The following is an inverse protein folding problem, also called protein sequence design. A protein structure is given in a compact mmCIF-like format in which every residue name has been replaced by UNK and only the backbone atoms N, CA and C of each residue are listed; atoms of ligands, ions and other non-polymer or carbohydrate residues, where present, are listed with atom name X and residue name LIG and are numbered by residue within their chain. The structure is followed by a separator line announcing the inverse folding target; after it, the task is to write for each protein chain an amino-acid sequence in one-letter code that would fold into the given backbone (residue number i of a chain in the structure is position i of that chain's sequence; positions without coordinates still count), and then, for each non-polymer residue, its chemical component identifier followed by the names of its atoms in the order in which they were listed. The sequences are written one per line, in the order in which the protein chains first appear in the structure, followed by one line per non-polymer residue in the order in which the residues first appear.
data_IF_515066347522
#
_entry.id   IF_515066347522
#
_cell.length_a   1.000
_cell.length_b   1.000
_cell.length_c   1.000
_cell.angle_alpha   90.00
_cell.angle_beta   90.00
_cell.angle_gamma   90.00
#
_symmetry.space_group_name_H-M   'P 1'
#
loop_
_entity.id
_entity.type
_entity.pdbx_description
1 polymer ?
#
# COMPACT_ATOMS: atom_id res chain seq x y z
N UNK A 1 17.82 -60.58 22.62
CA UNK A 1 16.69 -59.00 22.79
C UNK A 1 17.14 -58.31 22.33
N UNK A 2 18.55 -57.54 22.51
CA UNK A 2 19.44 -56.38 22.20
C UNK A 2 18.89 -56.19 20.01
N UNK A 3 19.06 -57.17 19.56
CA UNK A 3 19.45 -57.40 18.16
C UNK A 3 17.75 -57.12 17.35
N UNK A 4 17.02 -57.11 18.46
CA UNK A 4 15.36 -57.45 18.00
C UNK A 4 15.17 -55.51 18.25
N UNK A 5 15.22 -55.17 19.38
CA UNK A 5 14.96 -54.08 19.48
C UNK A 5 15.81 -52.82 18.62
N UNK A 6 17.23 -53.07 18.23
CA UNK A 6 17.88 -52.52 16.92
C UNK A 6 17.12 -52.27 15.51
N UNK A 7 16.19 -53.57 15.29
CA UNK A 7 16.16 -53.37 14.05
C UNK A 7 14.33 -52.69 13.89
N UNK A 8 14.06 -53.13 15.38
CA UNK A 8 12.08 -52.41 15.61
C UNK A 8 12.61 -50.44 15.32
N UNK A 9 13.82 -50.22 15.84
CA UNK A 9 14.02 -49.16 15.81
C UNK A 9 14.65 -48.30 14.23
N UNK A 10 15.68 -49.49 13.48
CA UNK A 10 15.27 -48.65 12.42
C UNK A 10 14.34 -48.64 11.62
N UNK A 11 13.81 -49.83 11.59
CA UNK A 11 12.28 -49.88 11.13
C UNK A 11 11.42 -48.79 11.44
N UNK A 12 11.70 -48.42 12.50
CA UNK A 12 10.56 -47.24 12.90
C UNK A 12 11.32 -45.97 11.96
N UNK A 13 12.62 -45.17 12.07
CA UNK A 13 12.89 -44.82 11.68
C UNK A 13 13.14 -44.81 10.35
N UNK A 14 12.76 -45.34 9.54
CA UNK A 14 12.48 -45.74 7.74
C UNK A 14 10.93 -45.09 7.71
N UNK A 15 9.99 -45.81 8.38
CA UNK A 15 8.83 -45.39 8.55
C UNK A 15 8.54 -43.78 8.46
N UNK A 16 9.29 -42.95 9.65
CA UNK A 16 9.43 -42.14 9.69
C UNK A 16 10.26 -40.83 8.57
N UNK A 17 11.01 -41.56 8.05
CA UNK A 17 11.67 -40.92 6.96
C UNK A 17 10.53 -40.92 5.60
N UNK A 18 9.96 -41.89 5.65
CA UNK A 18 9.21 -41.99 4.08
C UNK A 18 7.73 -41.35 4.55
N UNK A 19 7.55 -40.84 5.20
CA UNK A 19 6.33 -40.00 6.35
C UNK A 19 6.61 -38.61 5.88
N UNK A 20 8.06 -38.49 6.59
CA UNK A 20 8.57 -36.61 5.62
C UNK A 20 8.51 -36.69 4.09
N UNK A 21 8.81 -37.51 3.65
CA UNK A 21 9.19 -37.43 2.27
C UNK A 21 8.13 -37.34 1.37
N UNK A 22 7.03 -38.43 1.70
CA UNK A 22 5.89 -37.89 1.60
C UNK A 22 5.33 -36.65 1.49
N UNK A 23 5.21 -35.90 2.98
CA UNK A 23 5.04 -34.50 3.17
C UNK A 23 5.24 -33.23 2.61
N UNK A 24 6.89 -33.40 2.39
CA UNK A 24 7.46 -32.68 1.79
C UNK A 24 7.26 -32.74 0.30
N UNK A 25 6.64 -34.07 -0.07
CA UNK A 25 6.08 -33.84 -1.45
C UNK A 25 4.98 -33.30 -2.01
N UNK A 26 4.48 -33.68 -0.71
CA UNK A 26 3.06 -33.50 -1.04
C UNK A 26 2.46 -31.68 -0.93
N UNK A 27 3.55 -31.21 -0.11
CA UNK A 27 3.84 -29.69 0.19
C UNK A 27 4.38 -29.30 -1.33
N UNK A 28 5.15 -29.35 -1.85
CA UNK A 28 5.77 -29.10 -3.13
C UNK A 28 5.20 -29.08 -4.73
N UNK A 29 4.26 -30.04 -4.48
CA UNK A 29 3.30 -30.60 -5.31
C UNK A 29 1.92 -29.23 -4.85
N UNK A 30 1.88 -28.67 -3.81
CA UNK A 30 0.36 -28.21 -3.69
C UNK A 30 1.10 -26.64 -4.26
N UNK A 31 2.67 -25.96 -3.47
CA UNK A 31 3.05 -24.84 -3.57
C UNK A 31 3.12 -25.22 -5.59
N UNK A 32 3.46 -25.70 -6.42
CA UNK A 32 3.71 -26.22 -7.48
C UNK A 32 2.41 -25.34 -8.38
N UNK A 33 1.33 -26.06 -8.09
CA UNK A 33 0.36 -25.99 -8.40
C UNK A 33 -0.12 -24.73 -8.58
N UNK A 34 -0.07 -24.13 -7.29
CA UNK A 34 -0.36 -22.81 -6.52
C UNK A 34 0.30 -21.96 -7.66
N UNK A 35 1.17 -22.05 -7.76
CA UNK A 35 1.98 -21.66 -8.78
C UNK A 35 2.14 -21.62 -10.08
N UNK A 36 1.62 -22.50 -10.56
CA UNK A 36 1.30 -23.08 -12.29
C UNK A 36 0.09 -21.98 -12.39
N UNK A 37 -0.99 -21.91 -11.62
CA UNK A 37 -2.18 -21.52 -11.65
C UNK A 37 -2.43 -19.74 -11.41
N UNK A 38 -1.44 -19.54 -10.75
CA UNK A 38 -1.20 -17.79 -10.78
C UNK A 38 -0.15 -17.43 -12.03
N UNK A 39 0.71 -18.46 -12.33
CA UNK A 39 1.43 -18.06 -13.65
C UNK A 39 0.44 -17.76 -14.96
N UNK A 40 -0.44 -18.81 -14.88
CA UNK A 40 -1.36 -18.89 -15.89
C UNK A 40 -2.02 -17.72 -15.93
N UNK A 41 -2.99 -17.59 -14.84
CA UNK A 41 -3.48 -16.17 -14.75
C UNK A 41 -2.70 -14.50 -15.22
N UNK A 42 -1.17 -14.93 -14.59
CA UNK A 42 -0.75 -13.68 -15.11
C UNK A 42 -0.61 -13.44 -16.83
N UNK A 43 -0.77 -14.80 -17.09
CA UNK A 43 -0.54 -14.95 -18.83
C UNK A 43 -1.24 -14.45 -19.78
N UNK A 44 -2.78 -15.03 -18.66
CA UNK A 44 -3.99 -14.93 -19.28
C UNK A 44 -4.02 -12.75 -19.36
N UNK A 45 -3.97 -12.55 -18.41
CA UNK A 45 -3.67 -10.87 -18.16
C UNK A 45 -2.96 -10.34 -18.70
N UNK A 46 -1.70 -10.69 -19.09
CA UNK A 46 -0.75 -9.92 -19.51
C UNK A 46 -0.84 -9.86 -21.39
N UNK A 47 -1.60 -10.86 -21.49
CA UNK A 47 -2.22 -10.94 -22.87
C UNK A 47 -3.42 -10.10 -23.62
N UNK A 48 -4.39 -9.42 -22.62
CA UNK A 48 -4.59 -8.56 -22.91
C UNK A 48 -4.08 -7.21 -22.49
N UNK A 49 -3.68 -6.64 -23.81
CA UNK A 49 -3.05 -5.40 -24.15
C UNK A 49 -4.52 -4.39 -23.82
N UNK A 50 -4.70 -3.48 -22.61
CA UNK A 50 -5.57 -2.47 -21.90
C UNK A 50 -4.85 -1.14 -23.09
N UNK A 51 -5.69 -1.02 -24.02
CA UNK A 51 -5.69 0.06 -24.09
C UNK A 51 -5.71 1.39 -23.06
N UNK A 52 -4.78 2.58 -22.48
CA UNK A 52 -5.08 3.52 -21.70
C UNK A 52 -6.61 3.93 -22.12
N UNK A 53 -7.19 4.02 -20.92
CA UNK A 53 -8.84 4.62 -21.05
C UNK A 53 -8.12 5.95 -20.88
N UNK A 54 -8.17 6.81 -21.80
CA UNK A 54 -8.25 8.95 -21.39
C UNK A 54 -8.81 8.88 -20.21
N UNK A 55 -7.91 9.70 -19.74
CA UNK A 55 -7.96 10.05 -17.84
C UNK A 55 -7.97 9.02 -16.86
N UNK A 56 -7.50 7.69 -17.05
CA UNK A 56 -7.61 6.59 -15.92
C UNK A 56 -6.77 7.19 -14.81
N UNK A 57 -6.99 6.67 -13.05
CA UNK A 57 -6.35 6.96 -12.53
C UNK A 57 -5.87 5.56 -11.98
N UNK A 58 -4.49 5.34 -12.38
CA UNK A 58 -3.52 4.07 -12.09
C UNK A 58 -3.00 3.94 -10.84
N UNK A 59 -3.64 2.83 -9.57
CA UNK A 59 -3.23 2.60 -8.67
C UNK A 59 -2.17 1.47 -8.62
N UNK A 60 -1.12 1.32 -7.74
CA UNK A 60 -0.20 0.52 -7.31
C UNK A 60 -0.06 -0.10 -6.02
N UNK A 61 -0.35 -1.00 -5.59
CA UNK A 61 0.00 -1.74 -4.73
C UNK A 61 0.90 -2.89 -4.57
N UNK A 62 1.98 -2.94 -3.21
CA UNK A 62 2.34 -4.21 -3.31
C UNK A 62 1.92 -5.17 -1.95
N UNK A 63 1.34 -6.27 -2.23
CA UNK A 63 0.76 -6.89 -0.77
C UNK A 63 1.45 -8.91 -0.88
N UNK A 64 2.15 -8.47 0.33
CA UNK A 64 2.96 -9.83 0.84
C UNK A 64 2.70 -10.29 1.80
N UNK A 65 2.57 -11.64 2.06
CA UNK A 65 2.14 -12.16 3.27
C UNK A 65 0.54 -12.40 3.86
N UNK A 66 0.50 -13.21 4.25
CA UNK A 66 -0.92 -13.54 4.14
C UNK A 66 -2.02 -12.92 4.77
N UNK A 67 -1.93 -11.73 5.95
CA UNK A 67 -3.23 -10.64 6.76
C UNK A 67 -2.72 -9.71 5.98
N UNK A 68 -2.34 -9.29 4.41
CA UNK A 68 -1.97 -8.42 3.63
C UNK A 68 -3.38 -8.51 2.61
N UNK A 69 -3.97 -9.83 2.02
CA UNK A 69 -5.39 -9.79 1.09
C UNK A 69 -6.29 -8.72 1.71
N UNK A 70 -6.92 -9.08 3.02
CA UNK A 70 -7.82 -8.41 3.29
C UNK A 70 -7.64 -6.54 3.46
N UNK A 71 -6.63 -6.06 4.40
CA UNK A 71 -6.48 -5.05 4.19
C UNK A 71 -6.44 -3.94 2.96
N UNK A 72 -5.19 -4.93 1.89
CA UNK A 72 -5.13 -4.41 0.68
C UNK A 72 -6.51 -4.21 0.11
N UNK A 73 -7.58 -5.07 -0.26
CA UNK A 73 -8.89 -5.32 -0.72
C UNK A 73 -9.47 -4.44 0.02
N UNK A 74 -9.45 -3.95 1.47
CA UNK A 74 -10.18 -2.92 2.10
C UNK A 74 -9.75 -1.42 1.79
N UNK A 75 -8.50 -0.85 0.80
CA UNK A 75 -7.98 0.07 0.48
C UNK A 75 -8.47 0.10 -1.06
N UNK A 76 -8.32 -1.01 -1.85
CA UNK A 76 -8.61 -1.02 -3.21
C UNK A 76 -10.40 -0.23 -3.13
N UNK A 77 -11.07 -0.71 -2.33
CA UNK A 77 -12.60 -0.83 -2.53
C UNK A 77 -12.65 0.70 -1.60
N UNK A 78 -12.06 1.23 -0.86
CA UNK A 78 -12.04 2.74 -0.17
C UNK A 78 -11.71 3.49 -1.90
N UNK A 79 -10.46 3.51 -2.22
CA UNK A 79 -10.18 3.94 -3.77
C UNK A 79 -11.52 4.09 -4.39
N UNK A 80 -12.36 2.86 -5.04
CA UNK A 80 -13.25 2.27 -5.80
C UNK A 80 -14.64 3.15 -5.30
N UNK A 81 -14.64 3.07 -3.70
CA UNK A 81 -16.07 3.82 -3.29
C UNK A 81 -16.23 5.37 -3.65
N UNK A 82 -14.90 6.02 -3.59
CA UNK A 82 -14.86 7.69 -3.90
C UNK A 82 -14.34 7.68 -5.04
N UNK A 83 -13.86 6.92 -6.22
CA UNK A 83 -13.66 7.28 -7.69
C UNK A 83 -15.00 7.76 -8.35
N UNK A 84 -15.05 8.79 -9.42
CA UNK A 84 -15.49 9.65 -10.35
C UNK A 84 -15.04 9.00 -11.55
N UNK A 85 -13.65 8.57 -11.60
CA UNK A 85 -12.68 8.64 -12.97
C UNK A 85 -12.69 7.13 -13.10
N UNK A 86 -12.59 6.88 -14.29
CA UNK A 86 -11.61 5.01 -14.28
C UNK A 86 -10.55 5.24 -13.22
N UNK A 87 -11.03 3.47 -12.80
CA UNK A 87 -9.69 3.22 -12.24
C UNK A 87 -8.69 2.06 -12.61
N UNK A 88 -7.31 2.07 -12.66
CA UNK A 88 -6.70 0.75 -12.94
C UNK A 88 -5.88 -0.11 -11.96
N UNK A 89 -6.13 -1.24 -11.49
CA UNK A 89 -5.58 -1.42 -10.21
C UNK A 89 -4.15 -2.57 -10.74
N UNK A 90 -3.38 -2.08 -10.46
CA UNK A 90 -2.12 -3.42 -10.39
C UNK A 90 -1.77 -3.16 -8.81
N UNK A 91 -1.93 -4.68 -8.84
CA UNK A 91 -1.52 -5.42 -7.57
C UNK A 91 -0.15 -6.37 -7.77
N UNK A 92 0.31 -6.32 -7.26
CA UNK A 92 2.30 -6.97 -6.90
C UNK A 92 1.90 -7.46 -5.34
N UNK A 93 1.94 -9.05 -5.82
CA UNK A 93 1.89 -9.89 -4.38
C UNK A 93 2.00 -11.34 -5.18
N UNK A 94 2.83 -11.75 -4.09
CA UNK A 94 3.25 -13.56 -3.58
C UNK A 94 2.22 -14.50 -4.03
N UNK A 95 2.83 -15.22 -5.17
CA UNK A 95 1.97 -16.27 -5.67
C UNK A 95 0.60 -16.46 -5.17
N UNK A 96 0.99 -17.22 -3.76
CA UNK A 96 -0.09 -17.50 -2.76
C UNK A 96 -1.71 -16.48 -3.02
N UNK A 97 -1.26 -15.25 -2.70
CA UNK A 97 -2.63 -14.66 -2.81
C UNK A 97 -2.72 -14.09 -4.47
N UNK A 98 -2.43 -14.67 -5.48
CA UNK A 98 -2.76 -13.75 -6.55
C UNK A 98 -4.12 -14.70 -6.95
N UNK A 99 -4.62 -15.61 -6.88
CA UNK A 99 -5.80 -16.10 -7.05
C UNK A 99 -6.72 -15.83 -6.45
N UNK A 100 -6.44 -15.14 -5.07
CA UNK A 100 -7.40 -14.68 -4.18
C UNK A 100 -7.86 -13.45 -4.87
N UNK A 101 -7.05 -12.38 -4.70
CA UNK A 101 -7.21 -11.06 -5.69
C UNK A 101 -7.67 -11.09 -6.68
N UNK A 102 -7.05 -12.15 -7.67
CA UNK A 102 -7.89 -12.17 -8.88
C UNK A 102 -9.28 -12.40 -9.21
N UNK A 103 -9.92 -13.58 -7.89
CA UNK A 103 -11.08 -14.07 -8.03
C UNK A 103 -11.86 -13.00 -7.26
N UNK A 104 -11.47 -12.07 -6.52
CA UNK A 104 -11.98 -10.56 -5.53
C UNK A 104 -12.41 -9.61 -6.08
N UNK A 105 -11.39 -9.30 -6.98
CA UNK A 105 -11.36 -8.26 -7.98
C UNK A 105 -12.38 -8.40 -9.20
N UNK A 106 -12.33 -9.50 -9.78
CA UNK A 106 -13.29 -10.41 -10.81
C UNK A 106 -15.07 -10.10 -10.27
N UNK A 107 -15.41 -10.41 -9.28
CA UNK A 107 -16.63 -10.08 -8.52
C UNK A 107 -17.03 -8.73 -8.64
N UNK A 108 -16.21 -8.14 -7.33
CA UNK A 108 -16.26 -6.91 -7.67
C UNK A 108 -16.96 -5.91 -9.02
N UNK A 109 -16.01 -6.12 -10.48
CA UNK A 109 -16.25 -6.11 -11.64
C UNK A 109 -17.79 -6.49 -12.08
N UNK A 110 -18.27 -7.37 -11.09
CA UNK A 110 -19.93 -7.80 -11.87
C UNK A 110 -20.58 -6.56 -11.42
N UNK A 111 -20.41 -6.58 -9.73
CA UNK A 111 -21.40 -5.93 -8.98
C UNK A 111 -21.12 -4.04 -8.89
N UNK A 112 -20.09 -4.22 -9.34
CA UNK A 112 -20.07 -2.18 -9.14
C UNK A 112 -20.60 -1.61 -10.57
N UNK A 113 -21.09 -0.32 -10.41
CA UNK A 113 -21.32 0.43 -11.76
C UNK A 113 -20.41 1.34 -11.84
N UNK A 114 -18.96 1.05 -11.89
CA UNK A 114 -18.01 2.19 -12.02
C UNK A 114 -17.07 1.21 -12.90
N UNK A 115 -16.35 1.87 -13.83
CA UNK A 115 -15.34 1.50 -14.37
C UNK A 115 -14.09 1.56 -13.87
N UNK A 116 -13.83 0.45 -14.06
CA UNK A 116 -12.43 0.18 -13.27
C UNK A 116 -11.85 -1.29 -13.98
N UNK A 117 -10.25 -1.78 -14.21
CA UNK A 117 -9.78 -2.40 -14.78
C UNK A 117 -8.98 -2.92 -13.55
N UNK A 118 -8.17 -4.23 -13.88
CA UNK A 118 -6.71 -4.70 -13.03
C UNK A 118 -6.07 -5.32 -13.90
N UNK A 119 -4.87 -5.83 -12.79
CA UNK A 119 -3.59 -6.67 -13.44
C UNK A 119 -3.22 -7.18 -11.76
N UNK A 120 -3.41 -8.51 -11.94
CA UNK A 120 -2.19 -9.46 -10.71
C UNK A 120 -1.06 -9.56 -10.94
N UNK A 121 0.19 -8.95 -10.40
CA UNK A 121 1.55 -9.53 -10.82
C UNK A 121 2.14 -10.06 -9.94
N UNK A 122 3.11 -11.26 -10.17
CA UNK A 122 3.68 -11.59 -9.29
C UNK A 122 5.35 -10.57 -8.52
N UNK A 123 5.57 -10.99 -7.52
CA UNK A 123 6.45 -10.18 -6.86
C UNK A 123 7.84 -9.72 -7.63
N UNK A 124 8.44 -9.48 -8.78
CA UNK A 124 9.52 -9.80 -9.43
C UNK A 124 10.50 -8.50 -9.30
N UNK A 125 12.01 -9.22 -9.08
CA UNK A 125 13.06 -8.30 -9.38
C UNK A 125 13.62 -8.03 -10.71
N UNK A 126 14.46 -6.65 -10.77
CA UNK A 126 14.92 -6.61 -11.77
C UNK A 126 16.37 -7.96 -12.19
N UNK A 127 17.27 -7.80 -13.40
CA UNK A 127 18.25 -9.68 -13.00
C UNK A 127 19.63 -8.32 -11.83
N UNK A 128 19.50 -8.37 -10.81
CA UNK A 128 19.86 -7.57 -9.72
C UNK A 128 20.85 -8.79 -8.77
N UNK A 129 22.07 -8.54 -8.58
CA UNK A 129 22.63 -9.51 -6.92
C UNK A 129 21.69 -9.28 -6.32
N UNK A 130 21.52 -10.55 -5.26
CA UNK A 130 21.32 -10.73 -4.00
C UNK A 130 19.48 -10.33 -4.11
N UNK A 131 18.80 -10.64 -4.83
CA UNK A 131 17.07 -10.62 -5.06
C UNK A 131 16.58 -11.49 -3.56
N UNK A 132 17.05 -12.46 -2.82
CA UNK A 132 16.85 -12.54 -1.68
C UNK A 132 16.65 -11.59 -0.45
N UNK A 133 17.64 -11.01 -0.69
CA UNK A 133 18.23 -9.81 0.47
C UNK A 133 17.05 -8.47 -0.14
N UNK A 134 16.42 -8.37 -1.00
CA UNK A 134 15.74 -7.24 -1.48
C UNK A 134 14.06 -7.28 -1.07
N UNK A 135 14.17 -8.98 -1.27
CA UNK A 135 13.13 -9.86 -1.00
C UNK A 135 12.49 -9.23 0.75
N UNK A 136 13.72 -9.10 1.76
CA UNK A 136 13.66 -9.33 3.01
C UNK A 136 14.09 -7.83 3.99
N UNK A 137 13.67 -6.74 2.76
CA UNK A 137 14.34 -5.56 3.19
C UNK A 137 13.49 -5.12 3.71
N UNK A 138 13.09 -4.70 5.33
CA UNK A 138 12.41 -4.00 6.50
C UNK A 138 11.52 -5.34 6.22
N UNK A 139 10.28 -5.22 5.42
CA UNK A 139 9.45 -6.37 5.37
C UNK A 139 9.23 -6.81 4.61
N UNK A 140 8.13 -8.38 4.25
CA UNK A 140 8.38 -8.62 2.81
C UNK A 140 8.03 -7.74 1.82
N UNK A 141 8.50 -7.98 0.17
CA UNK A 141 8.29 -7.18 -0.74
C UNK A 141 8.19 -6.03 -0.70
N UNK A 142 8.40 -4.76 0.79
CA UNK A 142 8.27 -3.29 0.41
C UNK A 142 9.48 -3.13 -0.62
N UNK A 143 10.93 -3.44 -0.48
CA UNK A 143 11.97 -2.89 -1.90
C UNK A 143 11.32 -3.05 -3.05
N UNK A 144 9.91 -3.77 -3.29
CA UNK A 144 9.42 -3.91 -4.64
C UNK A 144 9.29 -2.71 -5.02
N UNK A 145 8.72 -1.71 -4.55
CA UNK A 145 8.55 0.10 -4.88
C UNK A 145 9.63 0.09 -5.53
N UNK A 146 10.79 0.25 -5.06
CA UNK A 146 12.14 1.24 -5.88
C UNK A 146 12.52 0.38 -6.74
N UNK A 147 11.84 -0.45 -7.42
CA UNK A 147 11.91 -1.07 -8.40
C UNK A 147 10.90 -1.10 -9.64
N UNK A 148 9.73 -0.66 -9.44
CA UNK A 148 8.96 -0.41 -9.98
C UNK A 148 8.93 0.52 -11.60
N UNK A 149 9.58 1.46 -11.57
CA UNK A 149 10.07 1.79 -12.82
C UNK A 149 10.61 1.10 -13.66
N UNK A 150 11.08 -0.05 -13.18
CA UNK A 150 12.33 -1.31 -13.93
C UNK A 150 11.18 -2.08 -14.06
N UNK A 151 10.18 -3.12 -13.59
CA UNK A 151 9.47 -3.72 -13.31
C UNK A 151 8.48 -3.49 -14.37
N UNK A 152 7.41 -2.28 -13.91
CA UNK A 152 6.40 -1.40 -14.96
C UNK A 152 6.81 -1.14 -16.14
N UNK A 153 7.69 -1.61 -16.88
CA UNK A 153 7.97 -1.10 -18.25
C UNK A 153 7.10 -0.15 -19.38
N UNK A 154 5.54 -0.88 -18.96
CA UNK A 154 4.47 -0.68 -19.70
C UNK A 154 3.84 0.46 -19.33
N UNK A 155 4.27 1.32 -18.20
CA UNK A 155 3.34 2.19 -17.47
C UNK A 155 4.34 3.37 -17.23
N UNK A 156 3.68 4.52 -17.62
CA UNK A 156 4.05 5.79 -17.82
C UNK A 156 4.14 6.53 -15.87
N UNK A 157 3.14 6.50 -15.30
CA UNK A 157 2.44 6.70 -14.21
C UNK A 157 1.84 5.85 -13.29
N UNK A 158 1.54 6.14 -11.62
CA UNK A 158 0.79 5.40 -11.14
C UNK A 158 1.27 6.48 -9.56
N UNK A 159 -0.25 6.11 -8.89
CA UNK A 159 -0.31 6.52 -7.58
C UNK A 159 0.14 4.88 -6.72
N UNK A 160 0.91 5.32 -6.26
CA UNK A 160 1.24 4.00 -5.44
C UNK A 160 0.70 4.33 -3.82
N UNK A 161 0.32 3.30 -3.36
CA UNK A 161 -0.07 3.37 -1.96
C UNK A 161 0.32 1.90 -1.51
N UNK A 162 0.41 2.09 -0.23
CA UNK A 162 0.58 0.92 1.13
C UNK A 162 -0.40 0.22 1.15
N UNK A 163 -0.43 -0.99 1.62
CA UNK A 163 -1.83 -2.24 1.66
C UNK A 163 -2.69 -0.89 2.68
N UNK A 164 -1.76 -0.39 4.25
CA UNK A 164 -2.54 -0.32 5.44
C UNK A 164 -2.65 1.49 4.80
N UNK A 165 -3.26 1.71 3.64
CA UNK A 165 -3.67 3.34 2.99
C UNK A 165 -5.35 3.07 2.93
N UNK A 166 -5.99 3.98 3.24
CA UNK A 166 -7.60 4.39 3.01
C UNK A 166 -7.87 5.57 2.10
N UNK A 167 -8.05 5.56 0.94
CA UNK A 167 -8.76 7.08 0.61
C UNK A 167 -10.11 7.24 1.22
N UNK A 168 -9.98 8.94 1.48
CA UNK A 168 -11.23 9.82 2.21
C UNK A 168 -12.16 10.55 1.46
N UNK A 169 -11.47 10.37 0.02
CA UNK A 169 -11.69 11.36 -1.06
C UNK A 169 -11.48 10.51 -2.29
N UNK A 170 -11.96 11.39 -3.45
CA UNK A 170 -11.38 10.95 -5.29
C UNK A 170 -10.69 10.43 -5.32
N UNK A 171 -9.76 9.33 -5.65
CA UNK A 171 -8.39 9.04 -5.61
C UNK A 171 -7.62 10.18 -6.98
N UNK A 172 -8.51 10.99 -8.08
CA UNK A 172 -8.62 11.63 -8.84
C UNK A 172 -7.47 12.93 -8.31
N UNK A 173 -8.28 13.66 -7.01
CA UNK A 173 -7.58 14.51 -6.47
C UNK A 173 -6.14 14.39 -6.20
N UNK A 174 -5.76 12.79 -6.12
CA UNK A 174 -4.16 12.85 -5.53
C UNK A 174 -3.46 13.18 -6.58
N UNK A 175 -4.20 11.82 -7.67
CA UNK A 175 -3.53 12.24 -9.66
C UNK A 175 -3.68 13.38 -10.01
N UNK A 176 -4.45 14.47 -10.30
CA UNK A 176 -4.19 15.62 -10.52
C UNK A 176 -3.16 16.41 -9.84
N UNK A 177 -2.21 15.77 -9.00
CA UNK A 177 -1.27 16.75 -8.49
C UNK A 177 0.04 16.40 -9.49
N UNK A 178 -0.23 15.55 -10.39
CA UNK A 178 0.67 15.21 -11.33
C UNK A 178 1.36 16.82 -12.16
N UNK A 179 -0.23 17.28 -12.40
CA UNK A 179 0.06 18.90 -13.29
C UNK A 179 0.75 19.39 -12.48
N UNK A 180 0.93 20.06 -11.17
CA UNK A 180 1.38 20.55 -10.42
C UNK A 180 2.76 20.13 -10.12
N UNK A 181 3.95 18.79 -11.13
CA UNK A 181 5.12 18.84 -10.70
C UNK A 181 5.57 19.08 -11.71
N UNK A 182 7.08 19.88 -12.26
CA UNK A 182 7.40 20.62 -13.65
C UNK A 182 8.57 19.47 -13.92
N UNK A 183 8.51 19.96 -14.87
CA UNK A 183 9.21 18.47 -16.16
C UNK A 183 10.43 17.90 -15.31
N UNK A 184 10.93 17.94 -14.29
CA UNK A 184 12.45 17.62 -13.68
C UNK A 184 11.93 16.59 -12.25
N UNK A 185 10.48 16.55 -12.30
CA UNK A 185 9.77 16.30 -10.51
C UNK A 185 9.61 14.71 -11.14
N UNK A 186 10.11 13.45 -10.04
CA UNK A 186 9.70 12.30 -10.76
C UNK A 186 8.96 11.44 -10.19
N UNK A 187 8.49 12.55 -8.50
CA UNK A 187 7.76 11.92 -7.64
C UNK A 187 7.14 13.11 -6.72
N UNK A 188 5.91 12.74 -6.41
CA UNK A 188 5.43 13.37 -5.04
C UNK A 188 4.95 12.39 -3.91
N UNK A 189 5.53 12.94 -2.96
CA UNK A 189 5.59 12.69 -1.27
C UNK A 189 5.11 13.78 -0.21
N UNK A 190 4.17 13.01 0.64
CA UNK A 190 4.23 14.20 1.77
C UNK A 190 5.14 14.07 2.99
N UNK A 191 5.78 15.62 3.60
CA UNK A 191 6.88 15.25 4.61
C UNK A 191 6.49 13.87 5.80
N UNK A 192 7.63 13.56 6.13
CA UNK A 192 7.12 12.28 7.14
C UNK A 192 6.78 13.12 8.67
N UNK A 193 7.10 14.26 9.20
CA UNK A 193 5.85 14.73 9.86
C UNK A 193 6.08 16.64 9.74
N UNK A 194 5.10 17.03 10.25
CA UNK A 194 4.91 18.67 9.90
C UNK A 194 6.20 19.76 11.13
N UNK A 195 6.11 18.60 12.41
CA UNK A 195 6.79 19.32 13.06
C UNK A 195 8.22 18.62 13.69
N UNK A 196 9.20 19.45 13.24
CA UNK A 196 10.39 19.16 14.00
C UNK A 196 11.30 18.31 15.37
N UNK A 197 10.71 19.00 16.15
CA UNK A 197 10.95 19.23 17.31
C UNK A 197 10.05 17.49 17.90
N UNK A 198 8.46 16.59 16.84
CA UNK A 198 8.12 15.89 17.53
C UNK A 198 8.11 14.98 16.26
N UNK A 199 8.97 14.92 15.48
CA UNK A 199 9.26 14.19 14.34
C UNK A 199 10.31 13.46 14.98
N UNK A 200 9.86 11.97 14.56
CA UNK A 200 10.99 10.83 15.01
C UNK A 200 11.57 10.15 13.89
N UNK A 201 11.32 10.74 12.89
CA UNK A 201 12.39 10.26 11.58
C UNK A 201 13.30 11.05 11.51
N UNK A 202 13.25 12.01 11.92
CA UNK A 202 14.35 13.17 11.65
C UNK A 202 15.51 13.33 12.71
N UNK A 203 14.90 12.52 14.02
CA UNK A 203 15.19 12.09 15.04
C UNK A 203 16.16 11.03 15.47
N UNK A 204 15.79 10.53 14.29
CA UNK A 204 16.53 8.63 14.65
C UNK A 204 17.20 8.50 13.27
N UNK A 205 17.33 8.77 11.91
CA UNK A 205 17.44 8.33 10.89
C UNK A 205 19.00 8.46 10.86
N UNK A 206 19.77 8.07 10.87
CA UNK A 206 21.43 7.76 10.59
C UNK A 206 21.85 8.22 9.17
N UNK A 207 21.40 8.64 8.32
CA UNK A 207 21.83 8.93 7.07
C UNK A 207 21.33 10.06 6.57
N UNK A 208 21.57 10.71 5.44
CA UNK A 208 20.88 11.57 5.27
C UNK A 208 19.42 11.14 4.21
N UNK A 209 18.80 12.50 4.46
CA UNK A 209 17.35 12.62 3.99
C UNK A 209 16.93 13.71 3.28
N UNK A 210 15.89 13.85 2.92
CA UNK A 210 14.97 14.68 2.41
C UNK A 210 14.92 16.34 3.50
N UNK A 211 15.16 17.27 2.88
CA UNK A 211 14.80 18.76 3.55
C UNK A 211 15.25 18.04 5.71
N UNK A 212 14.39 18.95 6.09
CA UNK A 212 14.87 18.90 7.12
C UNK A 212 13.62 17.99 7.97
N UNK A 213 12.49 17.14 7.57
CA UNK A 213 11.42 16.36 8.59
C UNK A 213 11.47 14.79 7.46
N UNK A 214 12.57 14.72 6.39
CA UNK A 214 12.03 13.41 5.84
C UNK A 214 11.06 13.24 4.71
N UNK A 215 10.28 12.57 3.87
CA UNK A 215 9.12 12.19 3.69
C UNK A 215 8.33 10.73 3.86
N UNK A 216 7.97 10.56 3.91
CA UNK A 216 6.71 9.28 3.59
C UNK A 216 6.43 8.73 2.84
N UNK A 217 7.02 7.24 2.70
CA UNK A 217 6.32 6.74 1.39
C UNK A 217 5.73 6.00 0.93
N UNK A 218 4.30 5.81 2.08
CA UNK A 218 3.01 5.51 1.69
C UNK A 218 2.21 5.86 0.95
N UNK A 219 2.17 6.49 0.73
CA UNK A 219 1.36 7.40 -0.91
C UNK A 219 2.31 7.79 -1.34
N UNK A 220 2.56 7.59 -2.63
CA UNK A 220 3.37 8.20 -3.08
C UNK A 220 2.78 8.39 -5.28
N UNK A 221 3.21 9.65 -5.49
CA UNK A 221 3.29 9.67 -6.72
C UNK A 221 4.18 9.10 -7.71
N UNK A 222 4.34 8.28 -8.71
CA UNK A 222 5.64 7.97 -9.34
C UNK A 222 5.45 8.36 -10.95
N UNK A 223 6.30 9.10 -11.74
CA UNK A 223 6.62 9.40 -13.13
C UNK A 223 7.34 8.06 -13.69
N UNK A 224 7.02 7.35 -13.87
CA UNK A 224 7.83 6.18 -13.76
C UNK A 224 8.54 5.86 -15.35
N UNK A 225 8.15 6.75 -16.24
CA UNK A 225 9.10 7.33 -17.63
C UNK A 225 9.98 8.29 -17.13
N UNK A 226 9.80 9.25 -16.59
CA UNK A 226 11.26 10.27 -15.66
C UNK A 226 11.65 9.53 -14.56
N UNK A 227 11.49 8.54 -14.01
CA UNK A 227 12.43 7.83 -13.27
C UNK A 227 13.29 6.80 -13.91
N UNK A 228 12.99 6.04 -15.11
CA UNK A 228 13.61 5.35 -16.00
C UNK A 228 14.68 6.19 -16.98
N UNK A 229 14.44 7.16 -17.31
CA UNK A 229 15.43 8.35 -17.78
C UNK A 229 16.28 8.62 -16.76
N UNK A 230 15.68 9.16 -15.80
CA UNK A 230 16.93 9.09 -14.56
C UNK A 230 17.67 7.94 -14.35
N UNK A 231 17.43 6.62 -14.60
CA UNK A 231 17.81 5.98 -14.23
C UNK A 231 17.97 5.69 -13.06
N UNK A 232 16.89 5.53 -12.42
CA UNK A 232 16.42 5.32 -10.45
C UNK A 232 16.78 3.87 -10.44
N UNK A 233 16.91 3.14 -10.39
CA UNK A 233 17.36 1.70 -9.97
C UNK A 233 18.75 2.05 -10.02
N UNK A 234 19.78 2.40 -10.99
CA UNK A 234 21.27 2.88 -10.79
C UNK A 234 21.84 3.64 -9.56
N UNK A 235 20.54 4.42 -8.38
CA UNK A 235 21.15 5.17 -7.57
C UNK A 235 20.53 4.31 -6.22
N UNK A 236 19.94 2.88 -6.37
CA UNK A 236 18.81 2.02 -5.05
C UNK A 236 20.03 1.49 -4.81
N UNK A 237 20.98 0.86 -5.63
CA UNK A 237 21.79 -0.24 -5.37
C UNK A 237 23.44 -0.29 -4.46
N UNK A 238 23.87 0.97 -5.03
CA UNK A 238 24.50 1.81 -4.83
C UNK A 238 24.73 2.42 -3.42
N UNK A 239 23.46 2.63 -3.02
CA UNK A 239 23.18 3.59 -1.60
C UNK A 239 22.35 2.21 -0.62
N UNK A 240 22.07 1.76 -1.00
CA UNK A 240 21.85 0.44 -0.21
C UNK A 240 23.08 -0.24 0.06
N UNK A 241 24.33 -0.34 -0.74
CA UNK A 241 25.37 -0.87 -0.59
C UNK A 241 25.92 0.20 0.82
N UNK A 242 26.72 1.13 0.11
CA UNK A 242 26.37 2.42 1.07
C UNK A 242 26.31 2.65 2.52
N UNK A 243 24.67 2.68 2.59
CA UNK A 243 24.17 3.00 3.87
C UNK A 243 23.49 1.77 4.59
N UNK A 244 23.79 0.33 4.54
CA UNK A 244 23.05 -0.59 4.38
C UNK A 244 23.05 -0.80 5.72
N UNK A 245 24.15 -0.80 6.84
CA UNK A 245 24.21 -0.45 8.21
C UNK A 245 23.34 0.69 9.12
N UNK A 246 23.21 1.92 8.26
CA UNK A 246 22.39 2.99 8.73
C UNK A 246 21.15 3.02 8.40
N UNK A 247 20.57 2.34 7.28
CA UNK A 247 18.74 1.78 7.25
C UNK A 247 18.21 0.96 8.14
N UNK A 248 17.13 2.01 8.44
CA UNK A 248 16.45 0.95 9.43
C UNK A 248 14.81 0.70 9.11
N UNK A 249 14.43 1.99 8.00
CA UNK A 249 12.96 1.79 7.77
C UNK A 249 12.81 1.76 6.30
N UNK A 250 13.94 0.63 5.47
CA UNK A 250 14.06 -0.23 4.30
C UNK A 250 14.00 1.06 2.99
N UNK A 251 13.14 0.73 2.27
CA UNK A 251 12.64 1.43 1.04
C UNK A 251 12.77 3.21 1.30
N UNK A 252 11.78 3.92 2.33
CA UNK A 252 11.68 4.64 2.71
C UNK A 252 12.85 5.28 2.66
N UNK A 253 14.33 4.83 4.10
CA UNK A 253 15.32 5.37 3.63
C UNK A 253 16.22 5.65 2.53
N UNK A 254 15.89 4.73 1.48
CA UNK A 254 16.70 4.71 0.41
C UNK A 254 16.17 5.59 -0.40
N UNK A 255 14.77 6.05 -0.58
CA UNK A 255 14.04 7.18 -1.23
C UNK A 255 14.34 8.13 -0.68
N UNK A 256 14.38 8.87 0.33
CA UNK A 256 14.82 9.62 1.13
C UNK A 256 16.51 10.52 0.87
N UNK A 257 17.15 9.06 0.73
CA UNK A 257 18.76 9.64 0.22
C UNK A 257 18.73 10.10 -1.10
N UNK A 258 18.02 9.32 -1.84
CA UNK A 258 17.85 9.80 -3.36
C UNK A 258 17.24 10.96 -3.43
N UNK A 259 16.43 11.74 -2.86
CA UNK A 259 15.93 12.77 -2.91
C UNK A 259 16.89 13.70 -1.99
N UNK A 260 17.68 13.07 -0.79
CA UNK A 260 18.27 14.14 -0.67
C UNK A 260 19.46 15.15 -1.63
N UNK A 261 19.69 13.92 -2.14
CA UNK A 261 21.03 14.23 -2.92
C UNK A 261 20.41 15.04 -4.58
N UNK A 262 19.18 14.73 -4.59
CA UNK A 262 18.69 15.13 -5.80
C UNK A 262 17.23 15.78 -5.07
N UNK A 263 17.01 16.86 -4.71
CA UNK A 263 15.78 17.89 -4.08
C UNK A 263 15.09 17.96 -5.23
N UNK A 264 15.77 18.74 -5.87
CA UNK A 264 14.58 19.02 -7.37
C UNK A 264 13.82 18.52 -7.88
N UNK A 265 14.34 17.09 -7.53
CA UNK A 265 13.49 15.63 -8.38
C UNK A 265 12.14 15.20 -7.94
N UNK A 266 11.99 15.90 -6.26
CA UNK A 266 11.02 15.61 -5.81
C UNK A 266 9.60 17.00 -5.73
N UNK A 267 8.42 16.93 -5.83
CA UNK A 267 7.21 17.18 -5.55
C UNK A 267 6.92 16.95 -3.97
N UNK A 268 6.73 18.16 -3.02
CA UNK A 268 6.01 17.98 -1.94
C UNK A 268 4.79 18.50 -1.59
N UNK A 269 3.90 17.17 -1.51
CA UNK A 269 2.35 17.57 -1.24
C UNK A 269 2.10 17.79 0.36
N UNK A 270 0.97 18.47 0.73
CA UNK A 270 0.55 18.33 1.99
C UNK A 270 -0.12 16.95 2.81
N UNK A 271 0.19 17.56 4.01
CA UNK A 271 -0.09 15.70 4.99
C UNK A 271 -1.17 15.57 4.78
N UNK A 272 -2.48 16.19 4.14
CA UNK A 272 -3.72 15.92 4.07
C UNK A 272 -3.14 14.32 3.20
N UNK A 273 -2.42 14.02 1.93
CA UNK A 273 -2.28 13.17 1.28
C UNK A 273 -1.48 11.81 1.84
N UNK A 274 -1.25 12.03 2.83
CA UNK A 274 -0.83 10.81 3.98
C UNK A 274 -1.03 11.27 5.52
N UNK A 275 -1.90 11.26 5.83
CA UNK A 275 -2.53 11.14 7.06
C UNK A 275 -2.18 10.16 8.00
N UNK A 276 -1.26 10.48 8.90
CA UNK A 276 -1.39 9.29 10.12
C UNK A 276 -1.50 9.51 11.38
N UNK A 277 -0.94 8.69 12.44
CA UNK A 277 -1.00 8.53 12.99
C UNK A 277 -0.34 9.71 14.26
N UNK A 278 0.65 9.68 13.56
CA UNK A 278 1.76 10.75 14.26
C UNK A 278 1.01 12.47 14.06
N UNK A 279 0.30 12.54 12.95
CA UNK A 279 -0.40 14.05 12.96
C UNK A 279 -1.63 14.68 14.09
N UNK A 280 -1.69 12.95 14.97
CA UNK A 280 -2.38 13.83 16.28
C UNK A 280 -2.54 12.79 17.21
N UNK A 281 -1.18 12.01 17.65
CA UNK A 281 -1.45 11.11 18.23
C UNK A 281 -0.61 12.01 19.37
N UNK A 282 0.17 12.62 19.66
CA UNK A 282 0.43 13.95 20.50
C UNK A 282 -0.17 15.07 20.66
N UNK A 283 -0.24 15.60 19.63
CA UNK A 283 -1.26 17.34 18.85
C UNK A 283 -0.98 16.87 17.70
N UNK A 284 -1.86 17.94 17.39
CA UNK A 284 -2.64 17.66 15.82
C UNK A 284 -1.28 19.06 15.45
N UNK A 285 -0.77 18.01 14.20
CA UNK A 285 0.43 18.84 13.44
C UNK A 285 -0.04 19.69 12.15
N UNK A 286 -0.91 18.52 11.52
CA UNK A 286 -1.81 18.55 10.19
C UNK A 286 -2.78 19.60 10.16
N UNK A 287 -2.12 20.49 10.30
CA UNK A 287 -3.56 22.23 10.08
C UNK A 287 -4.80 22.05 8.99
N UNK A 288 -3.85 22.02 7.89
CA UNK A 288 -4.16 21.61 6.31
C UNK A 288 -5.74 20.52 6.58
N UNK A 289 -4.91 19.45 7.19
CA UNK A 289 -5.74 18.21 7.92
C UNK A 289 -7.27 18.27 8.36
N UNK A 290 -6.82 19.70 9.20
CA UNK A 290 -8.02 20.16 10.15
C UNK A 290 -9.12 21.04 9.92
N UNK A 291 -8.35 22.08 8.92
CA UNK A 291 -9.68 22.53 8.06
C UNK A 291 -10.25 21.80 7.43
N UNK A 292 -9.77 21.25 6.32
CA UNK A 292 -10.21 21.01 4.97
C UNK A 292 -10.27 19.26 5.01
N UNK A 293 -10.10 18.37 6.18
CA UNK A 293 -10.09 17.01 6.51
C UNK A 293 -8.58 16.04 5.58
N UNK A 294 -9.01 14.78 6.36
CA UNK A 294 -7.55 13.89 5.32
C UNK A 294 -8.59 13.76 4.40
N UNK A 295 -7.03 13.36 2.77
CA UNK A 295 -7.48 13.03 1.96
C UNK A 295 -7.27 11.21 1.70
N UNK A 296 -6.18 10.75 2.38
CA UNK A 296 -5.51 9.30 2.73
C UNK A 296 -5.53 9.05 3.84
N UNK A 297 -5.57 7.99 4.71
CA UNK A 297 -4.98 8.14 5.77
C UNK A 297 -4.41 6.43 5.74
N UNK A 298 -3.39 6.20 6.46
CA UNK A 298 -1.89 5.77 6.61
C UNK A 298 -2.21 5.01 8.10
N UNK A 299 -2.79 4.15 8.24
CA UNK A 299 -2.39 3.29 9.53
C UNK A 299 -1.19 2.39 9.58
N UNK A 300 -0.04 3.46 9.72
CA UNK A 300 1.01 3.09 9.79
C UNK A 300 1.29 2.12 11.37
N UNK A 301 2.23 1.68 11.62
CA UNK A 301 2.25 0.53 12.61
C UNK A 301 1.47 -0.33 12.96
N UNK A 302 0.24 -0.46 12.32
CA UNK A 302 -0.88 -1.65 12.64
C UNK A 302 -1.89 -0.55 13.48
N UNK A 303 -1.87 0.87 13.00
CA UNK A 303 -2.80 1.30 14.01
C UNK A 303 -4.62 1.26 13.53
N UNK A 304 -4.67 0.50 12.66
CA UNK A 304 -5.78 0.31 11.81
C UNK A 304 -6.67 -1.11 12.45
N UNK A 305 -5.53 -1.86 12.81
CA UNK A 305 -6.13 -2.90 13.75
C UNK A 305 -5.52 -3.19 15.43
N UNK A 306 -5.70 -1.91 16.21
CA UNK A 306 -5.35 -1.10 17.33
C UNK A 306 -6.35 -0.48 17.84
N UNK A 307 -6.52 -1.07 19.44
CA UNK A 307 -7.16 0.43 19.95
C UNK A 307 -6.55 1.54 20.20
N UNK A 308 -4.72 1.74 20.18
CA UNK A 308 -4.12 3.00 20.28
C UNK A 308 -4.48 4.05 20.16
N UNK A 309 -5.27 4.03 18.45
CA UNK A 309 -5.89 4.75 17.88
C UNK A 309 -7.02 4.77 17.56
N UNK A 310 -8.30 4.97 18.07
CA UNK A 310 -9.30 4.43 18.09
C UNK A 310 -10.57 5.55 16.73
N UNK A 311 -9.86 6.55 16.17
CA UNK A 311 -10.74 7.19 15.11
C UNK A 311 -9.86 6.54 13.89
N UNK A 312 -8.65 5.70 13.64
CA UNK A 312 -8.14 5.16 13.23
C UNK A 312 -8.67 3.76 12.26
N UNK A 313 -9.10 3.08 13.58
CA UNK A 313 -9.98 1.74 13.35
C UNK A 313 -11.14 1.64 13.15
N UNK A 314 -11.69 2.95 14.27
CA UNK A 314 -13.22 3.22 12.95
C UNK A 314 -13.38 3.21 11.99
N UNK A 315 -12.87 4.20 11.09
CA UNK A 315 -12.57 4.06 9.87
C UNK A 315 -12.66 3.16 9.09
N UNK A 316 -11.35 2.77 9.12
CA UNK A 316 -11.17 0.65 8.94
C UNK A 316 -12.31 0.18 9.19
N UNK A 317 -12.88 0.18 10.37
CA UNK A 317 -14.05 -0.95 10.37
C UNK A 317 -15.07 -0.90 9.79
N UNK A 318 -15.67 0.35 9.31
CA UNK A 318 -16.80 0.57 8.77
C UNK A 318 -16.12 0.93 7.30
N UNK A 319 -14.95 0.82 6.73
CA UNK A 319 -14.62 0.67 5.50
C UNK A 319 -14.94 -1.48 5.06
N UNK A 320 -13.79 -1.81 6.24
CA UNK A 320 -14.15 -3.15 5.70
C UNK A 320 -15.53 -3.72 5.94
N UNK A 321 -16.41 -3.51 6.51
CA UNK A 321 -17.44 -3.77 6.57
C UNK A 321 -18.66 -3.42 5.71
N UNK A 322 -18.54 -1.95 4.77
CA UNK A 322 -19.08 -1.59 4.14
C UNK A 322 -19.52 -3.16 2.89
N UNK A 323 -20.70 -2.90 2.06
CA UNK A 323 -20.73 -3.99 1.26
C UNK A 323 -20.76 -2.71 -0.40
N UNK A 324 -20.01 -3.62 -1.00
CA UNK A 324 -20.20 -2.62 -2.48
C UNK A 324 -21.68 -2.54 -3.02
N UNK A 325 -21.39 -1.74 -3.77
CA UNK A 325 -23.40 -1.35 -4.57
C UNK A 325 -24.71 -1.19 -3.59
N UNK A 326 -23.98 -1.21 -2.34
CA UNK A 326 -25.07 -0.51 -1.20
C UNK A 326 -24.93 0.95 -0.92
N UNK A 327 -26.26 1.03 -0.47
CA UNK A 327 -26.09 3.29 -0.35
C UNK A 327 -24.51 3.39 0.43
N UNK A 328 -24.18 4.22 -0.15
CA UNK A 328 -23.08 5.06 1.19
C UNK A 328 -23.14 5.44 1.60
N UNK A 329 -24.23 6.30 1.80
CA UNK A 329 -24.73 7.53 2.90
C UNK A 329 -24.68 6.46 3.92
N UNK A 330 -26.18 5.70 3.95
CA UNK A 330 -26.60 4.59 5.03
C UNK A 330 -25.45 3.86 5.75
N UNK A 331 -25.22 2.79 4.79
CA UNK A 331 -24.00 2.00 4.67
C UNK A 331 -22.43 2.09 5.15
N UNK A 332 -22.15 3.18 4.79
CA UNK A 332 -20.67 3.49 5.19
C UNK A 332 -20.57 5.14 6.07
N UNK A 333 -21.01 6.25 5.27
CA UNK A 333 -21.08 7.45 6.78
C UNK A 333 -21.37 7.22 7.43
N UNK A 334 -23.04 6.90 7.95
CA UNK A 334 -23.28 6.62 8.73
C UNK A 334 -22.47 5.72 9.80
N UNK A 335 -22.27 4.67 9.65
CA UNK A 335 -21.39 3.87 10.69
C UNK A 335 -19.86 4.75 10.92
N UNK A 336 -19.19 5.11 9.94
CA UNK A 336 -18.10 5.84 10.30
C UNK A 336 -18.29 7.23 11.08
N UNK A 337 -19.61 7.76 10.87
CA UNK A 337 -19.76 9.20 12.04
C UNK A 337 -19.84 8.65 13.37
N UNK A 338 -20.83 7.39 13.30
CA UNK A 338 -21.26 6.46 15.01
C UNK A 338 -20.17 6.03 15.04
N UNK A 339 -18.91 5.49 14.90
CA UNK A 339 -17.87 4.97 15.60
C UNK A 339 -16.85 5.93 16.04
N UNK A 340 -16.61 7.31 15.10
CA UNK A 340 -15.72 7.81 15.44
C UNK A 340 -16.37 9.27 16.54
N UNK A 341 -18.28 9.26 16.91
CA UNK A 341 -18.25 10.03 17.78
C UNK A 341 -18.16 9.16 19.51
N UNK A 342 -17.98 8.06 19.48
CA UNK A 342 -17.81 7.11 20.74
C UNK A 342 -16.27 7.42 21.33
N UNK A 343 -15.50 7.96 20.50
CA UNK A 343 -13.90 8.13 21.18
C UNK A 343 -13.57 9.64 21.29
N UNK A 344 -13.67 10.52 22.46
CA UNK A 344 -13.70 11.88 22.45
C UNK A 344 -12.21 12.01 23.55
N UNK A 345 -12.03 10.92 24.17
CA UNK A 345 -11.10 10.79 24.93
C UNK A 345 -8.97 10.92 24.20
N UNK A 346 -9.34 9.88 23.30
CA UNK A 346 -7.75 10.07 22.12
C UNK A 346 -7.65 11.70 21.86
N UNK A 347 -6.29 11.66 21.45
CA UNK A 347 -6.06 12.89 21.35
C UNK A 347 -6.51 13.20 19.67
N UNK A 348 -6.12 11.82 19.06
CA UNK A 348 -7.14 11.57 17.78
C UNK A 348 -8.49 11.62 17.54
N UNK A 349 -9.61 11.46 18.58
CA UNK A 349 -10.29 11.47 18.90
C UNK A 349 -10.84 12.79 19.09
N UNK A 350 -10.32 13.70 19.85
CA UNK A 350 -10.75 15.23 19.88
C UNK A 350 -10.86 15.88 18.60
N UNK A 351 -9.74 15.41 17.43
CA UNK A 351 -10.12 16.26 15.96
C UNK A 351 -10.67 15.40 14.81
N UNK A 352 -11.83 14.21 15.34
CA UNK A 352 -12.38 13.42 15.03
C UNK A 352 -12.85 13.74 13.56
N UNK A 353 -13.30 15.03 13.28
CA UNK A 353 -13.18 15.84 11.66
C UNK A 353 -12.67 15.61 11.12
N UNK A 354 -11.09 15.98 11.15
CA UNK A 354 -10.47 15.45 9.91
C UNK A 354 -10.78 13.76 9.14
N UNK A 355 -11.25 12.93 10.45
CA UNK A 355 -11.94 11.52 9.38
C UNK A 355 -12.64 12.20 8.80
N UNK A 356 -14.05 13.00 8.48
CA UNK A 356 -14.91 12.64 8.32
C UNK A 356 -15.25 14.06 7.16
N UNK A 357 -14.84 15.17 7.33
CA UNK A 357 -14.88 16.27 6.27
C UNK A 357 -15.02 15.29 5.10
N UNK A 358 -13.79 14.84 4.14
CA UNK A 358 -14.11 14.57 3.11
C UNK A 358 -15.23 13.05 3.06
N UNK A 359 -15.43 12.25 3.28
CA UNK A 359 -16.50 11.39 3.56
C UNK A 359 -17.78 12.10 3.40
N UNK A 360 -18.19 13.19 4.26
CA UNK A 360 -19.50 13.68 4.22
C UNK A 360 -19.30 14.72 3.17
N UNK A 361 -18.59 15.28 2.27
CA UNK A 361 -18.58 16.10 1.57
C UNK A 361 -18.67 14.96 0.17
N UNK A 362 -18.64 13.95 -0.02
CA UNK A 362 -18.22 13.09 -1.49
C UNK A 362 -19.68 12.51 -1.12
N UNK A 363 -19.67 11.60 0.00
CA UNK A 363 -21.21 10.44 0.49
C UNK A 363 -22.40 11.62 0.55
N UNK A 364 -22.06 12.29 1.50
CA UNK A 364 -23.53 13.43 2.26
C UNK A 364 -24.42 13.49 1.18
N UNK A 365 -25.56 13.28 2.17
CA UNK A 365 -26.89 13.57 0.82
C UNK A 365 -26.60 15.40 0.74
N UNK A 366 -26.85 15.59 -0.43
CA UNK A 366 -26.70 16.90 -0.52
C UNK A 366 -28.70 17.50 -0.13
N UNK A 367 -28.71 18.01 0.78
CA UNK A 367 -29.59 18.86 1.56
C UNK A 367 -30.38 19.28 0.08
N UNK A 368 -31.79 18.58 -0.26
CA UNK A 368 -32.67 18.87 -1.15
C UNK A 368 -33.23 20.10 -0.26
N UNK A 369 -33.14 21.50 -0.94
CA UNK A 369 -33.79 22.68 -0.65
C UNK A 369 -35.01 22.38 -0.83
N UNK A 370 -35.74 22.37 0.26
CA UNK A 370 -37.33 21.95 0.03
C UNK A 370 -37.48 23.50 -0.52
N UNK A 371 -38.12 23.76 -1.59
CA UNK A 371 -38.72 24.92 -2.01
C UNK A 371 -39.97 25.38 -1.58
#
# INVERSE_FOLDING_TARGET
MKSFYRLLLLGLGFIGLFILLNYQTNISNKINHVRNRASNMFAESSKKSVKPIEDEVVICVVACGDNRLDESLTMLKSALIFSKRPLRFIVISDYELIPAFHEKLTEWKQIVNKTFDFVVRPVTFPDISDVTMWRKLFKPCAAQRLFLPTVLNDTDAILYVDTDTLFLTPPEVIWDEFKKMNNVQLAALSPEHEDPNTGWYNRFAKHPYYGKLGVNSGVMLMNLTRMREFKWTQYVIPIHKEYQLKITWGDQDIINIIFHYHPEKLYVYSCRYNYRPDHCMYMSVCSEAEKDGALVLHGSRGTFHSEKQPPFKAIYTAMQEYKLNTDPYENLLMPMRNYLTLDDRSNCGKVWKVFFIQPELHLGRKNVSIE
#
